data_IF_332285369927
#
_entry.id   IF_332285369927
#
_cell.length_a   1.000
_cell.length_b   1.000
_cell.length_c   1.000
_cell.angle_alpha   90.00
_cell.angle_beta   90.00
_cell.angle_gamma   90.00
#
_symmetry.space_group_name_H-M   'P 1'
#
loop_
_entity.id
_entity.type
_entity.pdbx_description
1 polymer ?
#
# COMPACT_ATOMS: atom_id res chain seq x y z
N UNK A 1 -10.69 40.20 25.07
CA UNK A 1 -9.41 39.73 25.39
C UNK A 1 -8.16 41.02 25.41
N UNK A 2 -7.30 40.82 26.26
CA UNK A 2 -6.65 41.81 26.36
C UNK A 2 -5.83 42.05 25.25
N UNK A 3 -5.56 44.14 25.34
CA UNK A 3 -4.20 44.38 24.19
C UNK A 3 -3.03 44.24 24.46
N UNK A 4 -2.82 43.49 25.86
CA UNK A 4 -1.34 43.27 26.19
C UNK A 4 -1.11 41.61 25.47
N UNK A 5 -2.58 40.69 25.02
CA UNK A 5 -2.10 39.83 24.79
C UNK A 5 -1.82 39.71 22.89
N UNK A 6 -2.78 40.81 22.14
CA UNK A 6 -2.29 40.86 20.51
C UNK A 6 -0.41 42.09 20.88
N UNK A 7 -0.82 42.62 21.72
CA UNK A 7 0.74 42.99 21.29
C UNK A 7 2.04 42.23 21.80
N UNK A 8 2.13 41.27 22.48
CA UNK A 8 3.22 40.21 22.89
C UNK A 8 3.33 39.87 21.27
N UNK A 9 1.91 39.22 20.61
CA UNK A 9 1.96 38.55 19.72
C UNK A 9 1.53 38.78 18.39
N UNK A 10 1.98 40.05 18.17
CA UNK A 10 1.59 40.57 16.97
C UNK A 10 2.24 40.49 15.53
N UNK A 11 3.40 40.16 16.23
CA UNK A 11 4.37 39.18 14.92
C UNK A 11 3.85 37.95 14.39
N UNK A 12 3.77 37.13 15.60
CA UNK A 12 3.22 35.98 15.03
C UNK A 12 1.89 35.66 14.73
N UNK A 13 1.01 36.88 14.99
CA UNK A 13 -0.33 37.20 14.29
C UNK A 13 -0.18 37.31 12.64
N UNK A 14 1.19 38.18 12.39
CA UNK A 14 1.34 38.86 10.81
C UNK A 14 1.86 37.46 10.26
N UNK A 15 3.16 36.63 10.90
CA UNK A 15 3.51 35.45 10.23
C UNK A 15 2.39 34.37 10.11
N UNK A 16 1.30 34.41 10.72
CA UNK A 16 0.43 33.42 10.34
C UNK A 16 0.80 32.35 11.59
N UNK A 17 1.46 32.31 12.60
CA UNK A 17 2.15 31.29 13.45
C UNK A 17 0.91 31.06 14.57
N UNK A 18 -0.03 31.13 14.45
CA UNK A 18 -0.88 31.71 15.92
C UNK A 18 -1.69 30.06 15.57
N UNK A 19 -2.04 29.50 16.88
CA UNK A 19 -3.68 28.64 16.56
C UNK A 19 -4.70 28.72 15.65
N UNK A 20 -5.71 28.45 15.25
CA UNK A 20 -6.73 29.05 14.93
C UNK A 20 -7.83 29.68 15.97
N UNK A 21 -7.86 28.54 17.45
CA UNK A 21 -8.60 29.47 18.05
C UNK A 21 -7.84 30.89 18.67
N UNK A 22 -6.47 30.94 18.58
CA UNK A 22 -5.67 32.55 19.06
C UNK A 22 -5.89 33.43 17.56
N UNK A 23 -5.73 32.56 16.61
CA UNK A 23 -5.92 33.77 15.37
C UNK A 23 -7.49 33.98 15.56
N UNK A 24 -8.48 33.37 15.36
CA UNK A 24 -10.05 34.36 15.51
C UNK A 24 -9.90 35.17 16.82
N UNK A 25 -9.55 35.15 17.96
CA UNK A 25 -9.63 35.86 18.92
C UNK A 25 -9.07 37.08 18.49
N UNK A 26 -7.44 37.49 18.36
CA UNK A 26 -6.68 38.23 17.90
C UNK A 26 -7.36 39.26 16.64
N UNK A 27 -8.02 38.20 15.47
CA UNK A 27 -9.37 38.91 14.82
C UNK A 27 -9.76 39.77 15.08
N UNK A 28 -10.73 38.62 15.80
CA UNK A 28 -12.43 39.50 16.71
C UNK A 28 -11.08 40.90 17.13
N UNK A 29 -10.65 40.86 18.32
CA UNK A 29 -10.15 41.98 19.10
C UNK A 29 -9.63 43.04 18.03
N UNK A 30 -9.28 42.97 17.03
CA UNK A 30 -8.61 43.81 16.18
C UNK A 30 -9.77 44.70 15.21
N UNK A 31 -10.85 43.79 15.16
CA UNK A 31 -11.83 44.39 14.82
C UNK A 31 -13.12 45.48 15.44
N UNK A 32 -12.60 45.68 16.58
CA UNK A 32 -13.50 45.89 17.71
C UNK A 32 -12.49 47.13 18.21
N UNK A 33 -11.50 46.92 18.31
CA UNK A 33 -10.48 48.04 18.71
C UNK A 33 -9.57 49.02 17.37
N UNK A 34 -10.18 50.14 17.56
CA UNK A 34 -9.17 51.14 16.78
C UNK A 34 -8.08 51.32 17.24
N UNK A 35 -7.48 51.18 17.90
CA UNK A 35 -6.08 51.57 18.62
C UNK A 35 -4.93 50.56 17.95
N UNK A 36 -5.70 48.65 17.95
CA UNK A 36 -5.29 48.16 17.53
C UNK A 36 -4.98 47.29 16.46
N UNK A 37 -5.84 48.38 15.85
CA UNK A 37 -5.91 48.45 13.83
C UNK A 37 -4.62 49.11 13.66
N UNK A 38 -4.90 50.62 13.97
CA UNK A 38 -3.82 51.40 13.54
C UNK A 38 -2.77 51.09 14.25
N UNK A 39 -2.22 50.45 14.48
CA UNK A 39 -1.06 49.77 15.21
C UNK A 39 -0.89 48.81 14.25
N UNK A 40 -1.38 47.81 13.89
CA UNK A 40 -1.41 46.77 12.80
C UNK A 40 -1.11 47.48 11.48
N UNK A 41 -1.98 48.45 10.94
CA UNK A 41 -2.00 49.49 9.36
C UNK A 41 -0.79 49.81 9.44
N UNK A 42 -0.05 50.72 10.61
CA UNK A 42 1.50 51.33 10.80
C UNK A 42 2.47 50.18 10.76
N UNK A 43 2.25 49.18 11.34
CA UNK A 43 2.68 47.97 10.59
C UNK A 43 3.25 47.57 9.21
N UNK A 44 1.99 47.24 9.14
CA UNK A 44 1.67 46.65 7.44
C UNK A 44 2.23 47.86 6.75
N UNK A 45 2.65 49.05 6.46
CA UNK A 45 2.41 50.39 6.00
C UNK A 45 4.07 49.81 5.57
N UNK A 46 4.96 49.81 7.17
CA UNK A 46 6.34 49.28 7.17
C UNK A 46 7.03 48.10 5.82
N UNK A 47 6.52 47.22 5.98
CA UNK A 47 6.38 45.79 5.07
C UNK A 47 5.82 45.93 3.76
N UNK A 48 4.91 47.08 3.21
CA UNK A 48 4.74 47.12 2.16
C UNK A 48 6.13 48.02 1.33
N UNK A 49 6.33 49.03 1.83
CA UNK A 49 7.83 50.00 1.32
C UNK A 49 8.41 49.04 1.26
N UNK A 50 9.14 47.69 1.74
CA UNK A 50 10.15 47.02 1.36
C UNK A 50 9.73 46.18 0.13
N UNK A 51 7.95 46.07 -0.45
CA UNK A 51 7.74 44.89 -1.34
C UNK A 51 7.78 45.89 -2.51
N UNK A 52 8.72 47.10 -2.85
CA UNK A 52 9.23 47.32 -4.43
C UNK A 52 10.41 46.51 -4.93
N UNK A 53 11.05 45.56 -4.06
CA UNK A 53 11.94 44.85 -4.31
C UNK A 53 11.31 43.94 -5.78
N UNK A 54 11.77 44.06 -7.62
CA UNK A 54 11.00 43.21 -8.07
C UNK A 54 10.90 42.02 -7.88
N UNK A 55 10.03 41.85 -7.98
CA UNK A 55 9.05 40.22 -7.69
C UNK A 55 9.95 39.55 -8.64
N UNK A 56 10.22 38.88 -8.07
CA UNK A 56 10.90 37.43 -9.26
C UNK A 56 9.79 36.80 -9.51
N UNK A 57 9.87 36.89 -11.11
CA UNK A 57 7.64 36.30 -11.74
C UNK A 57 8.58 35.25 -11.74
N UNK A 58 7.63 34.30 -11.22
CA UNK A 58 7.97 32.61 -10.63
C UNK A 58 8.09 31.92 -12.54
N UNK A 59 8.89 31.10 -12.67
CA UNK A 59 8.75 30.21 -13.59
C UNK A 59 7.69 29.63 -14.56
N UNK A 60 7.14 29.74 -15.27
CA UNK A 60 5.73 29.05 -15.96
C UNK A 60 5.52 27.69 -15.42
N UNK A 61 6.79 27.19 -15.55
CA UNK A 61 6.51 25.71 -15.01
C UNK A 61 6.43 25.97 -13.34
N UNK A 62 6.95 26.77 -12.67
CA UNK A 62 6.52 26.65 -11.20
C UNK A 62 4.69 26.57 -11.09
N UNK A 63 4.16 27.70 -11.74
CA UNK A 63 2.93 28.16 -12.10
C UNK A 63 2.17 27.37 -11.94
N UNK A 64 2.44 26.61 -12.90
CA UNK A 64 1.86 25.50 -13.44
C UNK A 64 1.62 24.08 -12.34
N UNK A 65 2.96 24.19 -12.19
CA UNK A 65 2.90 23.26 -10.71
C UNK A 65 2.31 23.46 -9.51
N UNK A 66 2.06 24.70 -9.81
CA UNK A 66 1.64 25.26 -7.92
C UNK A 66 0.17 24.83 -8.42
N UNK A 67 -0.63 25.84 -9.37
CA UNK A 67 -1.88 25.73 -9.57
C UNK A 67 -2.43 24.14 -9.97
N UNK A 68 -1.96 23.30 -10.95
CA UNK A 68 -1.99 22.01 -10.69
C UNK A 68 -2.36 20.84 -9.38
N UNK A 69 -1.71 21.50 -7.92
CA UNK A 69 -1.50 20.85 -6.80
C UNK A 69 -2.40 21.66 -5.87
N UNK A 70 -3.28 23.14 -6.13
CA UNK A 70 -3.97 23.72 -5.19
C UNK A 70 -5.12 23.12 -6.18
N UNK A 71 -5.51 23.02 -7.41
CA UNK A 71 -6.65 22.14 -7.79
C UNK A 71 -7.01 20.73 -7.64
N UNK A 72 -5.62 20.09 -7.10
CA UNK A 72 -5.49 18.61 -6.91
C UNK A 72 -6.17 18.40 -5.68
N UNK A 73 -6.23 19.92 -4.47
CA UNK A 73 -6.37 19.13 -3.38
C UNK A 73 -7.92 19.95 -2.87
N UNK A 74 -8.35 20.64 -4.53
CA UNK A 74 -9.69 20.77 -4.26
C UNK A 74 -10.68 19.90 -4.80
N UNK A 75 -10.03 19.32 -5.36
CA UNK A 75 -10.73 17.58 -5.72
C UNK A 75 -11.13 17.37 -4.52
N UNK A 76 -12.15 16.91 -3.93
CA UNK A 76 -12.24 16.05 -2.38
C UNK A 76 -11.83 14.78 -3.23
N UNK A 77 -10.96 14.37 -2.08
CA UNK A 77 -10.20 12.97 -2.50
C UNK A 77 -11.50 11.93 -1.79
N UNK A 78 -11.87 10.69 -2.79
CA UNK A 78 -13.14 10.19 -2.12
C UNK A 78 -13.04 9.87 -0.85
N UNK A 79 -13.22 9.98 0.09
CA UNK A 79 -12.87 9.61 1.59
C UNK A 79 -12.96 8.08 1.56
N UNK A 80 -11.63 7.60 1.15
CA UNK A 80 -11.82 6.15 1.11
C UNK A 80 -11.68 5.67 3.04
N UNK A 81 -13.06 5.07 2.51
CA UNK A 81 -13.09 4.80 4.14
C UNK A 81 -12.16 3.44 4.74
N UNK A 82 -12.03 3.85 5.55
CA UNK A 82 -10.97 3.16 6.02
C UNK A 82 -11.43 1.56 6.08
N UNK A 83 -12.97 1.16 5.96
CA UNK A 83 -13.51 -0.32 5.71
C UNK A 83 -13.32 -0.79 4.53
N UNK A 84 -13.26 0.05 3.37
CA UNK A 84 -12.87 -0.56 1.71
C UNK A 84 -11.25 -1.55 2.16
N UNK A 85 -10.15 -0.48 2.46
CA UNK A 85 -8.75 -1.28 2.62
C UNK A 85 -9.13 -2.41 3.36
N UNK A 86 -9.69 -3.02 4.40
CA UNK A 86 -9.81 -3.36 5.44
C UNK A 86 -10.76 -5.01 4.17
N UNK A 87 -11.61 -4.56 3.56
CA UNK A 87 -12.08 -5.59 2.68
C UNK A 87 -11.03 -6.21 1.55
N UNK A 88 -10.71 -5.21 0.96
CA UNK A 88 -9.41 -5.52 0.07
C UNK A 88 -8.08 -5.90 0.41
N UNK A 89 -8.22 -6.13 1.94
CA UNK A 89 -7.13 -6.90 2.18
C UNK A 89 -7.64 -8.45 2.53
N UNK A 90 -8.93 -8.93 2.65
CA UNK A 90 -9.59 -9.86 3.02
C UNK A 90 -9.49 -10.89 1.95
N UNK A 91 -9.97 -10.05 0.52
CA UNK A 91 -9.90 -10.41 -0.70
C UNK A 91 -9.34 -11.37 -1.36
N UNK A 92 -8.08 -11.31 -0.95
CA UNK A 92 -6.65 -12.22 -1.24
C UNK A 92 -6.43 -13.54 -0.87
N UNK A 93 -6.91 -14.03 0.94
CA UNK A 93 -6.87 -15.08 1.07
C UNK A 93 -7.46 -16.03 1.25
N UNK A 94 -8.89 -15.39 0.85
CA UNK A 94 -10.89 -15.80 0.97
C UNK A 94 -10.80 -16.57 0.00
N UNK A 95 -10.06 -15.64 -1.33
CA UNK A 95 -10.29 -16.80 -2.38
C UNK A 95 -9.55 -17.79 -2.84
N UNK A 96 -8.19 -17.85 -2.02
CA UNK A 96 -7.72 -18.82 -1.73
C UNK A 96 -8.44 -20.65 -1.14
N UNK A 97 -8.76 -20.06 -0.34
CA UNK A 97 -9.28 -21.04 0.96
C UNK A 97 -10.89 -21.56 0.15
N UNK A 98 -11.59 -20.47 -0.77
CA UNK A 98 -12.76 -20.76 -1.53
C UNK A 98 -12.62 -21.99 -2.54
N UNK A 99 -11.26 -21.76 -3.53
CA UNK A 99 -10.42 -22.77 -4.25
C UNK A 99 -9.93 -24.09 -3.42
N UNK A 100 -10.34 -24.03 -2.36
CA UNK A 100 -9.83 -25.21 -1.54
C UNK A 100 -10.72 -25.95 -0.90
N UNK A 101 -11.74 -25.27 -0.95
CA UNK A 101 -13.31 -25.59 -0.28
C UNK A 101 -14.08 -26.47 -1.69
N UNK A 102 -13.98 -25.72 -2.44
CA UNK A 102 -14.17 -26.27 -3.68
C UNK A 102 -13.54 -27.38 -4.45
N UNK A 103 -12.62 -27.38 -4.58
CA UNK A 103 -11.53 -28.75 -4.70
C UNK A 103 -12.35 -29.66 -3.75
N UNK A 104 -12.34 -29.65 -2.73
CA UNK A 104 -12.87 -30.76 -1.54
C UNK A 104 -14.42 -31.21 -2.18
N UNK A 105 -15.43 -30.39 -1.84
CA UNK A 105 -16.20 -30.48 -2.26
C UNK A 105 -16.76 -31.33 -3.86
N UNK A 106 -16.19 -30.79 -4.72
CA UNK A 106 -15.93 -31.82 -5.53
C UNK A 106 -15.05 -32.75 -6.02
N UNK A 107 -14.05 -33.13 -5.42
CA UNK A 107 -13.15 -34.35 -5.16
C UNK A 107 -14.05 -35.37 -4.66
N UNK A 108 -14.56 -34.95 -3.00
CA UNK A 108 -15.88 -35.66 -2.40
C UNK A 108 -16.50 -36.23 -2.56
N UNK A 109 -17.15 -35.43 -3.85
CA UNK A 109 -18.62 -35.78 -4.77
C UNK A 109 -18.39 -36.72 -5.57
N UNK A 110 -17.38 -36.61 -6.68
CA UNK A 110 -16.61 -37.37 -7.58
C UNK A 110 -16.49 -38.57 -7.04
N UNK A 111 -15.72 -38.88 -5.97
CA UNK A 111 -14.92 -39.90 -4.82
C UNK A 111 -16.56 -41.09 -4.78
N UNK A 112 -17.16 -40.19 -4.01
CA UNK A 112 -18.36 -41.00 -4.10
C UNK A 112 -19.76 -40.96 -4.67
N UNK A 113 -19.73 -40.91 -5.85
CA UNK A 113 -20.05 -41.51 -7.38
C UNK A 113 -19.16 -42.73 -7.89
N UNK A 114 -17.90 -42.56 -7.63
CA UNK A 114 -16.73 -44.09 -8.46
C UNK A 114 -16.83 -44.91 -7.40
N UNK A 115 -17.65 -44.89 -5.88
CA UNK A 115 -17.96 -46.00 -5.17
C UNK A 115 -19.41 -46.55 -5.28
N UNK A 116 -20.00 -46.06 -6.13
CA UNK A 116 -21.22 -46.50 -6.54
C UNK A 116 -21.45 -47.23 -7.66
N UNK A 117 -20.23 -47.54 -8.10
CA UNK A 117 -20.45 -48.27 -9.43
C UNK A 117 -19.64 -50.06 -9.21
N UNK A 118 -20.81 -51.16 -8.97
CA UNK A 118 -20.76 -52.06 -8.62
C UNK A 118 -19.19 -52.60 -9.33
N UNK A 119 -18.28 -52.92 -8.79
CA UNK A 119 -17.22 -53.57 -9.31
C UNK A 119 -17.92 -55.03 -9.89
N UNK A 120 -18.17 -54.66 -10.78
CA UNK A 120 -18.42 -56.14 -11.55
C UNK A 120 -17.30 -55.76 -12.85
N UNK A 121 -16.34 -56.59 -13.23
CA UNK A 121 -15.37 -56.83 -14.13
C UNK A 121 -14.61 -55.87 -15.18
N UNK A 122 -14.07 -55.00 -14.89
CA UNK A 122 -13.28 -54.66 -15.90
C UNK A 122 -12.10 -54.77 -15.34
N UNK A 123 -10.99 -55.30 -15.99
CA UNK A 123 -9.29 -55.67 -15.91
C UNK A 123 -9.08 -53.96 -16.23
N UNK A 124 -7.95 -53.50 -15.07
CA UNK A 124 -7.71 -52.38 -15.10
C UNK A 124 -6.45 -52.13 -16.74
N UNK A 125 -7.01 -51.73 -17.17
CA UNK A 125 -6.46 -51.02 -17.82
C UNK A 125 -5.82 -49.59 -18.17
N UNK A 126 -4.61 -49.59 -17.17
CA UNK A 126 -4.51 -48.55 -17.08
C UNK A 126 -2.64 -48.48 -16.25
N UNK A 127 -2.08 -49.05 -17.00
CA UNK A 127 -0.28 -49.31 -16.69
C UNK A 127 0.60 -49.97 -18.04
N UNK A 128 0.03 -49.10 -19.22
CA UNK A 128 0.81 -48.71 -20.36
C UNK A 128 1.83 -47.35 -20.27
N UNK A 129 0.69 -46.43 -19.91
CA UNK A 129 1.06 -45.06 -20.38
C UNK A 129 2.75 -45.13 -19.27
N UNK A 130 2.26 -44.93 -18.41
CA UNK A 130 3.09 -44.38 -17.13
C UNK A 130 4.29 -45.50 -17.08
N UNK A 131 4.25 -46.72 -17.27
CA UNK A 131 5.51 -47.97 -17.41
C UNK A 131 6.39 -47.10 -18.46
N UNK A 132 5.88 -46.73 -19.88
CA UNK A 132 7.11 -46.16 -20.98
C UNK A 132 7.58 -45.15 -20.75
N UNK A 133 6.95 -44.05 -19.50
CA UNK A 133 7.60 -43.06 -19.46
C UNK A 133 8.69 -42.93 -17.92
N UNK A 134 8.61 -44.06 -17.43
CA UNK A 134 9.44 -44.16 -16.06
C UNK A 134 10.21 -45.34 -16.28
N UNK A 135 10.74 -46.14 -17.67
CA UNK A 135 11.29 -47.10 -17.35
C UNK A 135 12.85 -46.22 -17.79
N UNK A 136 12.64 -45.38 -19.02
CA UNK A 136 13.89 -44.99 -19.18
C UNK A 136 14.60 -44.02 -18.01
N UNK A 137 13.85 -43.23 -17.78
CA UNK A 137 14.57 -42.64 -16.62
C UNK A 137 15.18 -43.19 -15.13
N UNK A 138 14.65 -44.04 -15.14
CA UNK A 138 15.39 -45.33 -13.75
C UNK A 138 16.89 -45.72 -14.07
N UNK A 139 17.21 -46.31 -15.86
CA UNK A 139 18.04 -46.91 -16.09
C UNK A 139 19.40 -45.70 -16.37
N UNK A 140 19.07 -44.30 -16.47
CA UNK A 140 19.85 -43.32 -16.56
C UNK A 140 20.55 -43.29 -14.79
N UNK A 141 20.30 -44.03 -14.20
CA UNK A 141 21.14 -43.75 -12.95
C UNK A 141 22.11 -45.12 -12.51
N UNK A 142 22.18 -45.84 -13.41
CA UNK A 142 22.31 -47.11 -13.25
C UNK A 142 23.97 -47.27 -14.21
N UNK A 143 24.43 -46.50 -14.55
CA UNK A 143 25.86 -45.83 -15.44
C UNK A 143 26.11 -44.48 -14.63
N UNK A 144 26.75 -44.91 -13.38
CA UNK A 144 27.46 -44.51 -12.52
C UNK A 144 29.14 -44.42 -13.13
N UNK A 145 29.65 -43.09 -13.99
CA UNK A 145 31.13 -43.42 -14.04
C UNK A 145 32.22 -44.00 -12.97
N UNK A 146 33.34 -44.35 -13.33
CA UNK A 146 34.14 -45.42 -12.64
C UNK A 146 34.34 -44.35 -11.26
N UNK A 147 34.62 -43.43 -11.69
CA UNK A 147 35.37 -41.88 -10.34
C UNK A 147 33.55 -41.32 -10.00
N UNK A 148 33.34 -41.54 -9.56
CA UNK A 148 31.73 -41.08 -8.90
C UNK A 148 31.81 -41.35 -7.60
N UNK A 149 32.03 -40.40 -7.07
CA UNK A 149 31.64 -40.41 -5.19
C UNK A 149 30.28 -40.94 -5.06
N UNK A 150 29.35 -41.45 -5.54
CA UNK A 150 28.30 -42.42 -5.24
C UNK A 150 29.04 -44.13 -4.69
N UNK A 151 30.37 -44.30 -5.69
CA UNK A 151 30.85 -45.70 -5.13
C UNK A 151 31.82 -45.80 -4.24
N UNK A 152 32.17 -45.05 -3.91
CA UNK A 152 33.00 -44.64 -2.38
C UNK A 152 32.03 -45.07 -1.25
N UNK A 153 30.26 -44.22 -1.68
CA UNK A 153 29.55 -44.31 -0.60
C UNK A 153 28.79 -45.87 -0.38
N UNK A 154 29.05 -46.63 -1.60
CA UNK A 154 28.47 -48.22 -1.51
C UNK A 154 28.96 -49.01 -1.51
N UNK A 155 30.82 -48.25 -1.16
CA UNK A 155 31.75 -49.11 -0.77
C UNK A 155 32.44 -49.49 0.99
N UNK A 156 31.51 -48.06 1.55
CA UNK A 156 31.53 -47.68 3.24
C UNK A 156 30.33 -48.77 3.64
N UNK A 157 29.18 -48.34 2.88
CA UNK A 157 28.49 -49.43 3.42
C UNK A 157 28.06 -50.97 3.32
N UNK A 158 28.50 -51.74 2.51
CA UNK A 158 28.74 -52.80 2.36
C UNK A 158 29.42 -53.48 2.85
N UNK A 159 30.06 -53.15 4.10
CA UNK A 159 30.86 -54.23 5.89
C UNK A 159 30.31 -53.89 6.61
N UNK A 160 29.03 -54.56 7.17
CA UNK A 160 28.72 -54.88 7.85
C UNK A 160 27.91 -56.41 7.96
#
# INVERSE_FOLDING_TARGET
MDHRFLKTRIFLYLDGNLSDQEYQQCRGHVNECAQCRQQLEALASVWQAEADEPVVVPSVRLKARLESTIRGKAIPQPIQTPFMERLAFVTRPALMMATLIIGVLIGTYLGRISTTLPAEDAPIASNEMENELAAPYMESFQDLPPESVGRAYMMVTVDE
#
